data_IF_116446470267
#
_entry.id   IF_116446470267
#
_cell.length_a   1.000
_cell.length_b   1.000
_cell.length_c   1.000
_cell.angle_alpha   90.00
_cell.angle_beta   90.00
_cell.angle_gamma   90.00
#
_symmetry.space_group_name_H-M   'P 1'
#
loop_
_entity.id
_entity.type
_entity.pdbx_description
1 polymer ?
#
# COMPACT_ATOMS: atom_id res chain seq x y z
N UNK A 1 19.19 -11.40 2.97
CA UNK A 1 19.77 -10.27 1.57
C UNK A 1 19.88 -8.97 1.84
N UNK A 2 20.84 -8.62 0.56
CA UNK A 2 21.05 -7.38 0.47
C UNK A 2 19.40 -6.32 0.78
N UNK A 3 18.44 -6.67 0.14
CA UNK A 3 17.29 -6.49 0.72
C UNK A 3 17.13 -5.55 2.10
N UNK A 4 17.00 -6.71 3.21
CA UNK A 4 17.25 -6.98 4.57
C UNK A 4 17.98 -6.03 5.12
N UNK A 5 19.13 -6.14 4.88
CA UNK A 5 20.11 -5.15 5.23
C UNK A 5 20.10 -3.45 4.86
N UNK A 6 19.51 -3.62 4.21
CA UNK A 6 19.31 -2.00 3.61
C UNK A 6 17.63 -1.27 4.62
N UNK A 7 17.11 -3.01 4.98
CA UNK A 7 15.76 -2.38 5.90
C UNK A 7 15.84 -2.49 7.23
N UNK A 8 17.52 -2.85 7.70
CA UNK A 8 17.85 -2.68 9.15
C UNK A 8 17.20 -4.29 10.21
N UNK A 9 17.54 -4.25 11.28
CA UNK A 9 17.21 -4.88 12.24
C UNK A 9 15.96 -4.83 12.90
N UNK A 10 14.68 -4.30 12.33
CA UNK A 10 13.56 -4.26 12.76
C UNK A 10 12.07 -5.07 12.31
N UNK A 11 11.67 -5.77 13.15
CA UNK A 11 10.46 -6.51 12.45
C UNK A 11 9.38 -5.81 11.93
N UNK A 12 9.17 -4.02 11.76
CA UNK A 12 8.48 -3.28 11.62
C UNK A 12 7.66 -3.88 9.98
N UNK A 13 6.38 -3.98 9.76
CA UNK A 13 5.82 -3.78 8.57
C UNK A 13 6.30 -3.51 7.55
N UNK A 14 6.33 -3.28 5.97
CA UNK A 14 6.89 -2.51 5.12
C UNK A 14 5.87 -2.10 4.13
N UNK A 15 5.98 -1.14 3.70
CA UNK A 15 4.82 -0.65 2.72
C UNK A 15 5.47 0.67 1.15
N UNK A 16 5.67 -0.53 0.27
CA UNK A 16 5.67 -0.55 -1.14
C UNK A 16 5.02 0.71 -2.20
N UNK A 17 5.14 1.98 -2.23
CA UNK A 17 4.03 2.29 -3.27
C UNK A 17 4.78 3.04 -4.51
N UNK A 18 4.82 3.04 -5.97
CA UNK A 18 4.84 2.82 -6.86
C UNK A 18 4.24 3.34 -7.98
N UNK A 19 5.03 3.97 -9.23
CA UNK A 19 4.04 4.47 -10.13
C UNK A 19 4.70 3.41 -11.43
N UNK A 20 4.39 2.51 -10.69
CA UNK A 20 4.16 0.92 -11.55
C UNK A 20 3.17 -0.02 -11.24
N UNK A 21 3.07 -1.12 -11.93
CA UNK A 21 1.93 -1.89 -11.29
C UNK A 21 2.91 -2.52 -10.22
N UNK A 22 1.89 -3.21 -9.25
CA UNK A 22 2.13 -3.47 -7.91
C UNK A 22 3.47 -4.74 -7.91
N UNK A 23 2.92 -5.83 -9.22
CA UNK A 23 3.97 -6.43 -9.41
C UNK A 23 5.80 -6.12 -9.59
N UNK A 24 6.07 -4.70 -9.97
CA UNK A 24 7.36 -4.29 -10.14
C UNK A 24 7.47 -4.22 -8.24
N UNK A 25 7.02 -3.76 -7.41
CA UNK A 25 7.42 -3.77 -6.11
C UNK A 25 7.42 -5.54 -5.35
N UNK A 26 6.71 -6.74 -5.88
CA UNK A 26 6.49 -7.99 -5.36
C UNK A 26 7.54 -9.03 -5.94
N UNK A 27 8.81 -7.97 -7.07
CA UNK A 27 9.75 -8.76 -7.39
C UNK A 27 11.02 -8.95 -5.87
N UNK A 28 10.62 -8.34 -4.85
CA UNK A 28 11.56 -8.17 -3.96
C UNK A 28 11.09 -9.23 -2.62
N UNK A 29 9.82 -9.86 -2.75
CA UNK A 29 8.70 -9.86 -1.73
C UNK A 29 9.90 -11.06 -1.00
N UNK A 30 10.65 -12.34 -1.87
CA UNK A 30 11.10 -13.57 -1.11
C UNK A 30 12.59 -12.63 -0.25
N UNK A 31 12.90 -11.80 -0.78
CA UNK A 31 14.28 -10.79 -0.50
C UNK A 31 13.60 -10.20 1.30
N UNK A 32 12.59 -10.14 1.62
CA UNK A 32 11.97 -9.50 3.05
C UNK A 32 11.91 -10.13 3.97
N UNK A 33 12.40 -11.37 4.03
CA UNK A 33 12.42 -12.73 5.33
C UNK A 33 10.88 -12.65 6.16
N UNK A 34 10.46 -12.83 7.15
CA UNK A 34 9.03 -12.95 7.32
C UNK A 34 8.57 -11.21 7.73
N UNK A 35 8.62 -10.34 7.37
CA UNK A 35 8.43 -9.16 7.38
C UNK A 35 7.10 -9.24 6.80
N UNK A 36 5.93 -8.87 6.77
CA UNK A 36 4.46 -7.91 6.35
C UNK A 36 4.69 -7.17 5.76
N UNK A 37 4.68 -7.27 4.55
CA UNK A 37 4.56 -6.59 3.07
C UNK A 37 3.39 -6.48 2.18
N UNK A 38 3.34 -5.00 1.89
CA UNK A 38 2.25 -4.43 1.57
C UNK A 38 2.64 -3.82 0.09
N UNK A 39 1.95 -4.21 -1.19
CA UNK A 39 2.38 -3.35 -2.40
C UNK A 39 1.47 -2.25 -2.55
N UNK A 40 1.65 -0.87 -3.30
CA UNK A 40 0.44 -0.39 -3.83
C UNK A 40 1.28 -0.02 -5.17
N UNK A 41 0.62 -0.11 -6.30
CA UNK A 41 0.54 -0.34 -7.51
C UNK A 41 -0.25 0.72 -8.54
N UNK A 42 0.14 1.30 -9.54
CA UNK A 42 -0.86 1.66 -10.93
C UNK A 42 -1.37 0.98 -11.39
N UNK A 43 -1.68 -0.44 -10.97
CA UNK A 43 -2.33 -1.81 -12.05
C UNK A 43 -3.95 -0.97 -12.83
N UNK A 44 -4.13 -1.40 -14.06
CA UNK A 44 -5.19 -1.12 -14.90
C UNK A 44 -4.58 -0.12 -15.41
N UNK A 45 -6.15 0.42 -17.09
CA UNK A 45 -5.51 0.96 -17.50
C UNK A 45 -5.42 2.73 -17.31
N UNK A 46 -4.68 3.69 -17.94
CA UNK A 46 -3.86 4.83 -18.12
C UNK A 46 -5.63 5.92 -17.83
N UNK A 47 -5.69 6.73 -17.38
CA UNK A 47 -6.52 7.80 -17.63
C UNK A 47 -5.88 8.99 -18.11
N UNK A 48 -6.72 9.84 -18.92
CA UNK A 48 -6.45 11.61 -18.58
C UNK A 48 -7.20 11.98 -17.63
N UNK A 49 -6.02 12.45 -16.77
CA UNK A 49 -6.32 13.81 -15.16
C UNK A 49 -5.29 14.24 -14.94
N UNK A 50 -5.59 15.05 -14.07
CA UNK A 50 -4.41 15.64 -13.31
C UNK A 50 -3.65 14.71 -12.56
N UNK A 51 -2.55 14.64 -12.04
CA UNK A 51 -1.27 14.05 -11.21
C UNK A 51 -2.05 13.48 -9.66
N UNK A 52 -2.85 14.03 -9.38
CA UNK A 52 -3.67 14.03 -7.75
C UNK A 52 -4.55 13.51 -8.16
N UNK A 53 -5.22 13.41 -8.98
CA UNK A 53 -6.87 12.60 -9.32
C UNK A 53 -6.26 11.38 -9.51
N UNK A 54 -5.11 10.93 -10.59
CA UNK A 54 -4.52 9.85 -10.98
C UNK A 54 -3.96 8.60 -9.83
N UNK A 55 -3.52 9.66 -9.23
CA UNK A 55 -2.68 9.04 -7.42
C UNK A 55 -3.81 8.68 -6.84
N UNK A 56 -4.50 9.29 -6.82
CA UNK A 56 -6.40 9.14 -6.05
C UNK A 56 -7.04 7.87 -6.85
N UNK A 57 -6.56 7.82 -8.07
CA UNK A 57 -7.23 6.64 -8.83
C UNK A 57 -7.07 5.61 -8.62
N UNK A 58 -5.39 5.41 -8.74
CA UNK A 58 -4.73 4.13 -8.75
C UNK A 58 -3.72 3.63 -7.72
N UNK A 59 -4.60 4.19 -6.47
CA UNK A 59 -4.26 3.91 -4.47
C UNK A 59 -3.22 4.11 -4.52
N UNK A 60 -2.17 4.97 -4.84
CA UNK A 60 -0.79 4.83 -4.60
C UNK A 60 -0.52 6.62 -3.86
N UNK A 61 -1.78 7.49 -3.73
CA UNK A 61 -1.40 8.93 -2.51
C UNK A 61 -0.82 8.42 -1.24
N UNK A 62 -0.80 9.30 -0.64
CA UNK A 62 -0.14 9.04 0.81
C UNK A 62 -1.23 8.84 1.61
N UNK A 63 -2.43 8.46 1.43
CA UNK A 63 -3.62 8.65 2.02
C UNK A 63 -3.57 7.14 2.30
N UNK A 64 -3.34 6.08 0.88
CA UNK A 64 -3.57 5.21 0.71
C UNK A 64 -1.87 4.08 1.56
N UNK A 65 -1.08 4.94 1.48
CA UNK A 65 -0.28 4.77 2.05
C UNK A 65 0.19 4.45 3.44
N UNK A 66 -0.71 5.71 4.40
CA UNK A 66 -1.15 5.46 5.53
C UNK A 66 -2.16 3.97 5.91
N UNK A 67 -2.98 3.96 5.48
CA UNK A 67 -4.08 2.74 5.05
C UNK A 67 -3.12 1.72 5.10
N UNK A 68 -2.05 1.50 4.14
CA UNK A 68 -1.61 0.14 3.85
C UNK A 68 -0.55 -0.02 5.33
N UNK A 69 0.01 1.05 5.40
CA UNK A 69 0.96 1.21 6.87
C UNK A 69 -0.08 0.36 8.19
N UNK A 70 -1.28 1.16 8.49
CA UNK A 70 -2.24 0.51 9.82
C UNK A 70 -2.39 -0.90 9.70
N UNK A 71 -3.19 -1.03 7.96
CA UNK A 71 -3.76 -2.61 8.27
C UNK A 71 -2.38 -3.63 8.50
N UNK A 72 -0.93 -2.89 7.65
CA UNK A 72 -0.01 -4.13 7.60
C UNK A 72 0.42 -4.30 9.46
N UNK A 73 0.34 -2.66 10.29
CA UNK A 73 0.82 -2.92 11.48
C UNK A 73 -0.60 -3.95 12.68
N UNK A 74 -2.15 -3.72 11.98
CA UNK A 74 -3.62 -4.45 12.32
C UNK A 74 -3.16 -6.02 12.10
N UNK A 75 -2.26 -6.59 10.87
CA UNK A 75 -2.30 -7.33 10.73
C UNK A 75 -1.65 -8.36 11.73
N UNK A 76 -0.28 -7.63 12.34
CA UNK A 76 0.46 -8.29 12.93
C UNK A 76 0.44 -8.02 14.09
N UNK A 77 -0.73 -7.25 14.80
CA UNK A 77 -1.64 -7.42 15.95
C UNK A 77 -1.02 -6.59 16.91
N UNK A 78 -0.33 -5.15 16.16
CA UNK A 78 -0.09 -4.17 16.92
C UNK A 78 -0.78 -3.04 17.29
N UNK A 79 -2.04 -2.95 16.35
CA UNK A 79 -3.02 -1.96 16.88
C UNK A 79 -4.65 -2.61 16.51
N UNK A 80 -5.77 -2.34 16.95
CA UNK A 80 -7.12 -2.51 17.08
C UNK A 80 -7.23 -2.44 15.27
N UNK A 81 -7.84 -3.07 14.75
CA UNK A 81 -8.30 -3.01 13.05
C UNK A 81 -9.50 -1.73 13.10
N UNK A 82 -10.01 -1.61 14.20
CA UNK A 82 -11.10 -0.06 14.16
C UNK A 82 -9.83 1.17 14.07
N UNK A 83 -8.63 1.51 14.31
CA UNK A 83 -7.94 2.12 13.26
C UNK A 83 -7.83 1.92 12.29
N UNK A 84 -7.56 1.36 11.46
CA UNK A 84 -7.52 1.28 9.83
C UNK A 84 -9.15 1.85 9.59
N UNK A 85 -10.00 1.12 9.79
CA UNK A 85 -11.68 2.00 9.48
C UNK A 85 -11.29 3.15 10.25
N UNK A 86 -11.22 3.52 10.91
CA UNK A 86 -11.09 5.46 11.44
C UNK A 86 -10.52 5.61 10.50
N UNK A 87 -9.54 5.55 10.05
CA UNK A 87 -8.83 6.30 9.10
C UNK A 87 -9.11 6.30 7.76
N UNK A 88 -9.71 5.13 7.10
CA UNK A 88 -10.60 4.96 5.71
C UNK A 88 -11.76 6.37 5.71
N UNK A 89 -12.24 6.28 7.08
CA UNK A 89 -13.69 7.49 6.99
C UNK A 89 -12.58 8.63 7.35
N UNK A 90 -11.89 9.03 8.05
CA UNK A 90 -11.08 10.66 7.80
C UNK A 90 -10.40 11.30 7.01
N UNK A 91 -10.29 9.76 6.16
CA UNK A 91 -9.90 10.27 5.02
C UNK A 91 -10.61 9.89 3.18
N UNK A 92 -11.90 10.35 3.76
CA UNK A 92 -12.76 10.16 2.96
C UNK A 92 -12.97 9.01 1.63
N UNK A 93 -12.20 7.72 2.06
CA UNK A 93 -11.88 7.05 1.09
C UNK A 93 -13.10 6.00 1.08
N UNK A 94 -13.50 5.95 -0.03
CA UNK A 94 -14.71 4.85 -0.51
C UNK A 94 -14.10 3.46 -0.36
N UNK A 95 -14.65 2.49 0.15
CA UNK A 95 -14.02 0.69 0.41
C UNK A 95 -14.65 0.27 -0.51
N UNK A 96 -15.46 0.89 -1.20
CA UNK A 96 -16.25 -0.37 -2.45
C UNK A 96 -16.18 0.29 -3.65
N UNK A 97 -15.68 1.25 -3.79
CA UNK A 97 -15.22 1.39 -5.19
C UNK A 97 -14.67 0.57 -5.86
N UNK A 98 -14.97 0.68 -7.54
CA UNK A 98 -13.94 -0.30 -7.66
C UNK A 98 -12.75 -0.34 -8.10
N UNK A 99 -12.42 -1.70 -8.00
CA UNK A 99 -10.66 -2.02 -8.51
C UNK A 99 -10.21 -1.36 -9.79
N UNK A 100 -9.33 -0.39 -9.94
CA UNK A 100 -8.85 0.31 -11.38
C UNK A 100 -8.33 -0.77 -12.19
N UNK A 101 -8.12 -1.81 -12.00
CA UNK A 101 -8.13 -3.34 -13.12
C UNK A 101 -9.15 -3.46 -13.76
N UNK A 102 -10.60 -3.36 -13.49
CA UNK A 102 -11.42 -3.68 -13.72
C UNK A 102 -12.54 -2.30 -14.46
N UNK A 103 -11.75 -1.39 -14.53
CA UNK A 103 -12.33 -0.11 -15.12
C UNK A 103 -12.60 -0.10 -16.29
#
# INVERSE_FOLDING_TARGET
SHVETMLGGSDAPVVAATDHIQLYSEQIRPFLGKRTYITLGTDGFGRSDSRKKLREHFEVDRRFVTIAALRALSMDGKIDPKVVTQAIKDFDIDPDRLDPVTL
#
